data_IF_484405630754
#
_entry.id   IF_484405630754
#
_cell.length_a   1.000
_cell.length_b   1.000
_cell.length_c   1.000
_cell.angle_alpha   90.00
_cell.angle_beta   90.00
_cell.angle_gamma   90.00
#
_symmetry.space_group_name_H-M   'P 1'
#
loop_
_entity.id
_entity.type
_entity.pdbx_description
1 polymer ?
#
# COMPACT_ATOMS: atom_id res chain seq x y z
N UNK A 1 10.14 0.10 -23.49
CA UNK A 1 9.29 1.34 -23.41
C UNK A 1 10.44 1.87 -22.44
N UNK A 2 10.71 2.44 -21.93
CA UNK A 2 11.46 3.21 -21.16
C UNK A 2 10.90 3.32 -19.75
N UNK A 3 11.14 3.40 -18.36
CA UNK A 3 10.61 3.37 -17.26
C UNK A 3 9.95 5.12 -17.20
N UNK A 4 11.29 6.14 -17.34
CA UNK A 4 10.38 7.03 -17.94
C UNK A 4 8.74 7.60 -18.63
N UNK A 5 8.91 7.18 -19.34
CA UNK A 5 7.78 6.73 -20.32
C UNK A 5 6.39 6.36 -19.66
N UNK A 6 6.32 5.35 -19.45
CA UNK A 6 5.59 4.78 -18.06
C UNK A 6 5.07 5.45 -17.08
N UNK A 7 5.82 6.59 -16.26
CA UNK A 7 5.67 7.02 -15.36
C UNK A 7 4.78 8.23 -15.35
N UNK A 8 5.27 8.87 -17.03
CA UNK A 8 4.25 9.76 -17.35
C UNK A 8 2.94 9.62 -18.23
N UNK A 9 2.91 8.51 -18.95
CA UNK A 9 1.88 7.86 -19.58
C UNK A 9 0.72 7.62 -18.01
N UNK A 10 0.92 7.11 -17.21
CA UNK A 10 0.33 6.88 -15.78
C UNK A 10 -0.06 8.11 -15.54
N UNK A 11 1.15 9.00 -15.13
CA UNK A 11 0.53 10.63 -14.17
C UNK A 11 -0.84 10.69 -15.47
N UNK A 12 -0.38 11.15 -16.61
CA UNK A 12 -1.09 11.64 -17.66
C UNK A 12 -2.59 11.07 -17.38
N UNK A 13 -2.70 9.85 -17.40
CA UNK A 13 -3.91 9.10 -17.29
C UNK A 13 -4.47 9.06 -15.45
N UNK A 14 -3.97 9.44 -14.63
CA UNK A 14 -4.48 9.39 -13.11
C UNK A 14 -5.47 11.09 -13.17
N UNK A 15 -4.62 12.17 -14.19
CA UNK A 15 -5.01 13.42 -14.17
C UNK A 15 -5.92 13.81 -14.51
N UNK A 16 -6.32 12.48 -15.99
CA UNK A 16 -7.91 12.17 -16.59
C UNK A 16 -8.96 11.78 -15.86
N UNK A 17 -8.70 11.63 -14.62
CA UNK A 17 -9.49 10.61 -13.87
C UNK A 17 -9.42 11.78 -12.52
N UNK A 18 -9.07 12.65 -12.71
CA UNK A 18 -9.19 13.76 -11.94
C UNK A 18 -10.34 14.32 -11.16
N UNK A 19 -10.76 14.79 -9.68
CA UNK A 19 -12.05 15.24 -9.48
C UNK A 19 -11.13 16.14 -8.44
N UNK A 20 -11.40 17.20 -8.80
CA UNK A 20 -10.83 18.88 -8.66
C UNK A 20 -10.98 18.78 -6.85
N UNK A 21 -12.77 19.07 -6.72
CA UNK A 21 -13.55 18.77 -5.36
C UNK A 21 -13.00 17.39 -4.50
N UNK A 22 -12.93 16.32 -4.88
CA UNK A 22 -12.39 15.04 -4.22
C UNK A 22 -10.92 15.46 -3.76
N UNK A 23 -10.19 16.40 -4.29
CA UNK A 23 -8.55 16.48 -3.47
C UNK A 23 -8.65 17.37 -3.09
N UNK A 24 -9.28 18.56 -3.06
CA UNK A 24 -9.46 19.40 -1.73
C UNK A 24 -9.95 19.06 -0.85
N UNK A 25 -10.97 18.34 -0.47
CA UNK A 25 -11.92 17.67 0.54
C UNK A 25 -10.84 16.86 1.12
N UNK A 26 -9.59 15.88 -0.01
CA UNK A 26 -9.25 15.06 0.78
C UNK A 26 -7.77 15.44 1.27
N UNK A 27 -7.44 16.15 0.67
CA UNK A 27 -6.06 16.79 0.91
C UNK A 27 -6.51 17.26 2.62
N UNK A 28 -7.12 17.59 2.90
CA UNK A 28 -7.37 18.33 4.12
C UNK A 28 -7.47 17.14 5.41
N UNK A 29 -7.51 15.63 5.03
CA UNK A 29 -7.80 14.75 6.14
C UNK A 29 -6.50 13.99 5.98
N UNK A 30 -5.36 14.75 5.06
CA UNK A 30 -4.17 14.14 5.05
C UNK A 30 -3.02 15.49 5.23
N UNK A 31 -3.22 16.28 6.53
CA UNK A 31 -2.21 17.35 6.28
C UNK A 31 -0.60 17.27 6.12
N UNK A 32 -0.21 15.91 6.82
CA UNK A 32 1.44 15.19 6.29
C UNK A 32 1.86 14.96 5.00
N UNK A 33 0.68 15.19 3.75
CA UNK A 33 0.57 14.77 2.54
C UNK A 33 0.85 16.77 2.19
N UNK A 34 1.74 16.83 0.95
CA UNK A 34 1.62 18.15 0.22
C UNK A 34 0.49 18.09 -0.94
N UNK A 35 -0.34 18.80 -0.93
CA UNK A 35 -1.61 19.26 -1.57
C UNK A 35 -1.17 19.02 -3.30
N UNK A 36 -0.02 19.58 -3.63
CA UNK A 36 0.41 19.42 -4.93
C UNK A 36 1.13 18.40 -5.40
N UNK A 37 0.93 17.19 -4.46
CA UNK A 37 1.41 15.84 -4.66
C UNK A 37 -0.57 15.23 -4.38
N UNK A 38 -1.51 15.89 -4.65
CA UNK A 38 -2.52 14.76 -4.56
C UNK A 38 -3.46 15.18 -6.15
N UNK A 39 -3.12 14.04 -6.95
CA UNK A 39 -4.21 14.27 -8.26
C UNK A 39 -5.55 14.56 -7.97
N UNK A 40 -6.55 13.54 -6.62
CA UNK A 40 -7.49 13.74 -6.56
C UNK A 40 -8.47 13.03 -6.98
N UNK A 41 -7.74 10.87 -7.53
CA UNK A 41 -8.40 10.54 -7.90
C UNK A 41 -9.32 9.53 -6.93
N UNK A 42 -10.57 9.45 -7.09
CA UNK A 42 -11.59 8.51 -6.27
C UNK A 42 -11.24 6.92 -6.24
N UNK A 43 -10.93 6.54 -4.74
CA UNK A 43 -10.10 5.34 -4.91
C UNK A 43 -11.16 4.10 -5.46
N UNK A 44 -12.66 4.04 -5.51
CA UNK A 44 -13.46 2.92 -6.65
C UNK A 44 -12.91 3.46 -7.86
N UNK A 45 -12.86 4.59 -8.65
CA UNK A 45 -12.25 5.00 -9.84
C UNK A 45 -10.55 4.12 -9.74
N UNK A 46 -9.62 4.34 -8.85
CA UNK A 46 -8.26 4.02 -9.49
C UNK A 46 -8.36 2.32 -9.03
N UNK A 47 -9.10 1.93 -7.86
CA UNK A 47 -9.43 0.20 -8.09
C UNK A 47 -9.80 0.08 -9.60
N UNK A 48 -10.73 0.74 -9.99
CA UNK A 48 -11.15 0.37 -11.42
C UNK A 48 -9.94 0.19 -12.44
N UNK A 49 -9.48 0.94 -12.62
CA UNK A 49 -7.99 1.51 -13.30
C UNK A 49 -7.25 0.10 -13.04
N UNK A 50 -6.77 0.04 -11.94
CA UNK A 50 -5.45 -0.56 -11.11
C UNK A 50 -5.67 -2.26 -11.77
N UNK A 51 -7.38 -2.50 -11.58
CA UNK A 51 -7.67 -3.91 -11.82
C UNK A 51 -7.53 -4.00 -13.47
N UNK A 52 -7.62 -3.12 -14.14
CA UNK A 52 -7.24 -3.71 -15.80
C UNK A 52 -5.87 -3.41 -16.06
N UNK A 53 -5.29 -2.12 -15.92
CA UNK A 53 -3.57 -1.76 -16.10
C UNK A 53 -2.66 -2.84 -14.86
N UNK A 54 -3.23 -3.73 -14.35
CA UNK A 54 -2.31 -4.78 -13.56
C UNK A 54 -2.54 -6.36 -14.49
N UNK A 55 -3.43 -6.21 -15.85
CA UNK A 55 -3.37 -7.03 -16.50
C UNK A 55 -2.13 -7.27 -17.60
N UNK A 56 -1.33 -5.51 -17.26
CA UNK A 56 -0.49 -5.45 -18.84
C UNK A 56 0.91 -5.39 -18.03
N UNK A 57 2.16 -5.59 -18.97
CA UNK A 57 3.45 -5.39 -18.57
C UNK A 57 3.61 -4.82 -18.42
N UNK A 58 2.96 -3.22 -18.41
CA UNK A 58 3.70 -1.74 -18.09
C UNK A 58 3.30 -2.05 -16.90
N UNK A 59 2.16 -2.51 -15.95
CA UNK A 59 1.88 -2.89 -14.46
C UNK A 59 3.36 -3.07 -13.65
N UNK A 60 3.93 -4.08 -14.06
CA UNK A 60 5.13 -4.98 -13.66
C UNK A 60 6.15 -4.16 -14.12
N UNK A 61 6.48 -2.84 -14.85
CA UNK A 61 7.76 -2.23 -15.25
C UNK A 61 7.28 -0.83 -13.93
N UNK A 62 5.95 -0.60 -13.78
CA UNK A 62 5.80 0.66 -13.16
C UNK A 62 6.06 0.16 -11.70
N UNK A 63 6.07 -0.98 -10.87
CA UNK A 63 6.08 -1.69 -9.45
C UNK A 63 7.35 -1.51 -9.29
N UNK A 64 8.45 -1.22 -10.53
CA UNK A 64 10.04 -1.06 -10.09
C UNK A 64 10.32 0.36 -10.46
N UNK A 65 9.09 1.19 -10.34
CA UNK A 65 9.61 2.81 -10.33
C UNK A 65 9.13 2.96 -8.22
N UNK A 66 10.43 3.26 -7.78
CA UNK A 66 10.16 3.86 -6.77
C UNK A 66 11.46 4.90 -6.39
N UNK A 67 11.24 6.30 -6.09
CA UNK A 67 9.64 6.67 -4.90
C UNK A 67 8.63 7.35 -6.18
N UNK A 68 7.61 7.14 -5.61
CA UNK A 68 6.87 7.85 -6.80
C UNK A 68 6.37 9.54 -6.00
N UNK A 69 6.05 10.07 -7.74
CA UNK A 69 5.65 11.38 -7.43
C UNK A 69 4.46 12.06 -6.45
N UNK A 70 3.36 11.17 -6.57
CA UNK A 70 1.89 12.08 -6.39
C UNK A 70 1.38 10.24 -5.57
N UNK A 71 0.68 11.10 -4.78
CA UNK A 71 -0.28 10.10 -3.87
C UNK A 71 -1.09 9.18 -4.47
N UNK A 72 -1.69 9.45 -5.28
CA UNK A 72 -2.47 8.49 -6.22
C UNK A 72 -1.57 7.44 -6.82
N UNK A 73 -0.42 7.74 -7.50
CA UNK A 73 0.56 6.70 -7.80
C UNK A 73 0.74 5.66 -6.74
N UNK A 74 1.04 6.32 -5.29
CA UNK A 74 1.32 5.00 -4.49
C UNK A 74 -0.20 4.60 -4.32
N UNK A 75 -1.34 4.56 -4.10
CA UNK A 75 -2.21 3.97 -3.70
C UNK A 75 -2.20 2.85 -5.41
N UNK A 76 -2.19 3.51 -6.43
CA UNK A 76 -2.03 2.60 -7.43
C UNK A 76 -1.05 1.41 -7.01
N UNK A 77 0.08 1.85 -6.69
CA UNK A 77 1.76 0.49 -6.52
C UNK A 77 0.48 -0.50 -5.58
N UNK A 78 0.47 0.10 -4.44
CA UNK A 78 -0.97 -0.75 -3.15
C UNK A 78 -1.63 -1.79 -3.67
N UNK A 79 -2.66 -0.65 -5.13
CA UNK A 79 -3.58 -1.75 -5.63
C UNK A 79 -3.39 -2.85 -6.67
N UNK A 80 -1.82 -2.51 -6.68
CA UNK A 80 -1.33 -3.80 -7.61
C UNK A 80 -1.01 -4.64 -7.05
N UNK A 81 0.14 -4.33 -6.04
CA UNK A 81 0.54 -5.51 -4.97
C UNK A 81 -0.74 -6.37 -4.68
N UNK A 82 -1.60 -6.08 -4.04
CA UNK A 82 -2.99 -6.74 -3.77
C UNK A 82 -3.91 -7.94 -4.92
N UNK A 83 -2.98 -7.49 -5.90
CA UNK A 83 -3.16 -8.29 -7.12
C UNK A 83 -2.06 -9.62 -7.48
N UNK A 84 -0.97 -9.98 -6.94
CA UNK A 84 0.01 -10.66 -6.71
C UNK A 84 -0.21 -11.88 -5.95
N UNK A 85 -0.68 -13.07 -6.35
CA UNK A 85 -1.05 -14.47 -6.45
C UNK A 85 0.21 -15.38 -5.52
N UNK A 86 1.15 -15.26 -6.12
CA UNK A 86 2.48 -15.68 -5.11
C UNK A 86 2.72 -14.67 -4.05
N UNK A 87 2.70 -15.85 -3.27
CA UNK A 87 3.36 -15.26 -1.58
C UNK A 87 4.73 -14.57 -1.59
N UNK A 88 5.57 -15.25 -1.88
CA UNK A 88 6.96 -14.99 -1.72
C UNK A 88 7.38 -13.54 -2.21
N UNK A 89 6.71 -13.73 -3.41
CA UNK A 89 6.54 -12.02 -4.58
C UNK A 89 6.15 -11.22 -3.92
N UNK A 90 4.64 -11.09 -3.59
CA UNK A 90 4.11 -10.21 -2.18
C UNK A 90 4.80 -10.08 -1.69
N UNK A 91 5.36 -10.21 -0.50
CA UNK A 91 6.27 -10.08 0.49
C UNK A 91 7.26 -9.15 -0.07
N UNK A 92 8.30 -9.81 -1.19
CA UNK A 92 9.75 -8.86 -1.40
C UNK A 92 9.03 -7.54 -2.18
N UNK A 93 7.92 -7.86 -2.88
CA UNK A 93 7.37 -6.21 -3.42
C UNK A 93 6.65 -5.30 -2.25
N UNK A 94 6.17 -6.03 -1.40
CA UNK A 94 6.07 -5.03 -0.38
C UNK A 94 7.06 -4.55 0.44
N UNK A 95 7.98 -5.60 1.24
CA UNK A 95 9.52 -4.98 1.62
C UNK A 95 10.08 -3.69 0.59
N UNK A 96 10.02 -3.66 -0.29
CA UNK A 96 10.24 -2.47 -1.57
C UNK A 96 10.05 -1.20 -1.38
N UNK A 97 7.95 -1.74 -1.15
CA UNK A 97 7.06 -0.25 -1.33
C UNK A 97 7.76 0.16 0.08
N UNK A 98 6.90 -0.73 1.41
CA UNK A 98 6.58 0.05 2.29
C UNK A 98 7.53 1.30 3.43
N UNK A 99 8.76 1.34 2.60
CA UNK A 99 9.68 2.30 3.39
C UNK A 99 9.20 3.70 2.21
N UNK A 100 8.59 3.94 1.19
CA UNK A 100 7.86 4.79 0.87
C UNK A 100 6.61 5.43 1.20
N UNK A 101 5.80 4.69 1.65
CA UNK A 101 4.34 4.74 2.19
C UNK A 101 5.05 5.69 3.68
N UNK A 102 4.08 7.32 3.24
CA UNK A 102 4.60 8.12 3.70
C UNK A 102 3.18 9.07 4.55
N UNK A 103 2.04 8.40 4.39
CA UNK A 103 0.63 8.63 4.84
C UNK A 103 -0.22 7.36 4.95
N UNK A 104 -0.77 7.51 6.19
CA UNK A 104 -2.15 6.89 6.95
C UNK A 104 -2.91 6.02 5.48
N UNK A 105 -3.33 7.02 4.68
CA UNK A 105 -4.07 6.34 3.91
C UNK A 105 -3.97 5.88 2.48
N UNK A 106 -2.93 6.00 2.26
CA UNK A 106 -2.01 4.73 1.43
C UNK A 106 -1.61 3.39 2.18
N UNK A 107 -1.55 3.62 3.40
CA UNK A 107 -1.37 2.66 4.64
C UNK A 107 -2.51 1.53 4.55
N UNK A 108 -3.30 2.36 5.27
CA UNK A 108 -4.47 1.71 5.25
C UNK A 108 -5.49 0.74 4.28
N UNK A 109 -5.22 1.45 2.90
CA UNK A 109 -5.85 1.09 1.40
C UNK A 109 -4.97 -0.14 1.55
N UNK A 110 -3.75 -0.46 1.80
CA UNK A 110 -3.21 -1.72 1.41
C UNK A 110 -3.71 -3.05 1.93
N UNK A 111 -4.34 -4.06 1.23
CA UNK A 111 -5.16 -5.17 1.47
C UNK A 111 -4.56 -6.44 1.01
N UNK A 112 -3.25 -7.27 1.24
CA UNK A 112 -2.67 -8.22 0.81
C UNK A 112 -3.06 -9.87 1.11
N UNK A 113 -4.56 -9.71 0.35
CA UNK A 113 -4.98 -11.24 0.53
C UNK A 113 -4.16 -12.52 0.52
N UNK A 114 -3.45 -12.39 -0.58
CA UNK A 114 -2.28 -13.29 -0.39
C UNK A 114 -1.94 -14.05 0.69
N UNK A 115 -1.84 -13.30 1.91
CA UNK A 115 -1.33 -13.68 3.25
C UNK A 115 -1.98 -14.26 3.73
N UNK A 116 -3.23 -14.69 3.21
CA UNK A 116 -4.56 -15.60 4.21
C UNK A 116 -4.38 -16.71 4.59
N UNK A 117 -3.37 -17.38 3.43
CA UNK A 117 -3.05 -19.36 3.78
C UNK A 117 -1.62 -19.14 3.92
N UNK A 118 -1.07 -18.42 4.72
CA UNK A 118 0.05 -18.23 5.16
C UNK A 118 0.27 -17.70 6.49
N UNK A 119 -0.47 -17.57 7.05
CA UNK A 119 -0.86 -16.87 8.24
C UNK A 119 0.36 -17.56 9.25
N UNK A 120 0.51 -18.35 9.38
CA UNK A 120 1.28 -19.55 10.20
C UNK A 120 2.48 -18.73 10.23
N UNK A 121 3.11 -18.65 8.83
CA UNK A 121 4.46 -17.76 9.11
C UNK A 121 4.45 -16.33 8.72
N UNK A 122 3.06 -15.89 8.15
CA UNK A 122 3.12 -14.50 7.81
C UNK A 122 3.41 -13.48 9.05
N UNK A 123 2.95 -14.23 11.02
CA UNK A 123 3.16 -13.51 11.61
C UNK A 123 4.54 -12.89 11.80
N UNK A 124 5.34 -13.49 11.71
CA UNK A 124 7.00 -12.98 11.95
C UNK A 124 7.12 -11.62 10.97
N UNK A 125 6.61 -11.79 10.07
CA UNK A 125 6.99 -10.32 9.13
C UNK A 125 6.59 -9.42 9.87
N UNK A 126 4.88 -9.13 10.19
CA UNK A 126 4.32 -8.59 11.04
C UNK A 126 4.92 -8.32 12.61
N UNK A 127 5.34 -8.92 12.82
CA UNK A 127 6.49 -8.84 13.89
C UNK A 127 8.06 -8.03 13.64
N UNK A 128 7.99 -8.34 12.70
CA UNK A 128 9.43 -7.58 11.86
C UNK A 128 8.60 -6.41 11.66
N UNK A 129 7.86 -5.92 11.00
CA UNK A 129 7.53 -4.36 10.76
C UNK A 129 7.12 -3.55 11.99
N UNK A 130 6.72 -3.97 12.87
CA UNK A 130 6.44 -3.35 14.27
C UNK A 130 7.34 -2.88 14.74
N UNK A 131 8.76 -3.65 14.24
CA UNK A 131 10.34 -3.22 14.97
C UNK A 131 10.82 -2.54 14.30
N UNK A 132 10.46 -1.93 12.93
CA UNK A 132 10.64 -1.16 12.19
C UNK A 132 10.75 0.26 12.62
N UNK A 133 12.04 1.27 12.28
CA UNK A 133 12.27 2.93 13.05
C UNK A 133 11.10 3.58 11.34
N UNK A 134 10.33 3.10 10.76
CA UNK A 134 9.34 3.63 9.99
C UNK A 134 7.95 3.33 9.99
N UNK A 135 7.55 5.20 10.79
CA UNK A 135 6.62 5.18 11.08
C UNK A 135 5.06 4.02 10.89
N UNK A 136 5.03 4.39 9.37
CA UNK A 136 3.99 3.89 8.45
C UNK A 136 3.89 2.28 8.39
N UNK A 137 5.41 1.88 8.35
CA UNK A 137 5.77 0.40 8.03
C UNK A 137 5.33 -0.31 9.64
N UNK A 138 5.49 0.13 10.80
CA UNK A 138 4.68 -0.06 11.95
C UNK A 138 3.28 0.15 11.67
N UNK A 139 2.45 0.90 11.68
CA UNK A 139 1.13 1.11 11.28
C UNK A 139 0.90 -0.19 10.19
N UNK A 140 1.55 -0.36 8.99
CA UNK A 140 0.80 -1.56 7.91
C UNK A 140 1.20 -2.73 8.97
N UNK A 141 2.29 -3.09 9.58
CA UNK A 141 2.68 -4.36 10.48
C UNK A 141 1.15 -4.26 11.34
N UNK A 142 0.83 -3.53 12.80
CA UNK A 142 -0.16 -3.51 13.24
C UNK A 142 -1.97 -3.90 12.68
N UNK A 143 -1.80 -2.68 11.27
CA UNK A 143 -2.82 -2.91 10.21
C UNK A 143 -3.12 -4.97 10.10
N UNK A 144 -2.36 -5.43 9.59
CA UNK A 144 -2.17 -6.90 9.50
C UNK A 144 -2.59 -7.56 10.59
N UNK A 145 -2.39 -7.22 11.57
CA UNK A 145 -2.49 -7.94 13.20
C UNK A 145 -4.24 -7.89 12.91
N UNK A 146 -3.95 -6.64 13.24
CA UNK A 146 -5.87 -6.40 13.40
C UNK A 146 -7.14 -7.34 12.38
N UNK A 147 -5.92 -7.41 10.96
CA UNK A 147 -7.21 -7.60 10.52
C UNK A 147 -7.23 -9.29 9.62
N UNK A 148 -5.70 -9.55 10.69
CA UNK A 148 -5.70 -11.69 9.77
C UNK A 148 -5.68 -12.25 11.42
N UNK A 149 -5.35 -11.89 12.26
CA UNK A 149 -5.27 -12.39 13.81
C UNK A 149 -6.14 -11.96 15.19
N UNK A 150 -7.17 -11.02 14.79
CA UNK A 150 -8.07 -11.02 15.84
C UNK A 150 -9.29 -12.19 15.03
N UNK A 151 -10.40 -12.25 16.05
CA UNK A 151 -11.46 -13.19 15.78
C UNK A 151 -11.29 -15.09 15.35
N UNK A 152 -11.24 -15.13 14.75
CA UNK A 152 -10.87 -16.72 14.45
C UNK A 152 -9.24 -17.23 14.99
N UNK A 153 -8.26 -15.92 14.68
CA UNK A 153 -7.01 -16.64 14.26
C UNK A 153 -6.57 -15.72 15.81
N UNK A 154 -7.35 -15.21 16.52
CA UNK A 154 -6.62 -15.05 17.57
C UNK A 154 -5.85 -15.89 18.40
N UNK A 155 -4.91 -15.33 18.89
CA UNK A 155 -4.04 -16.13 20.30
C UNK A 155 -3.72 -14.94 21.50
N UNK A 156 -3.86 -15.41 22.47
CA UNK A 156 -3.23 -14.40 23.55
C UNK A 156 -1.96 -13.75 23.21
N UNK A 157 -0.75 -14.63 22.80
CA UNK A 157 0.42 -14.31 22.61
C UNK A 157 0.82 -13.32 21.66
N UNK A 158 -0.32 -12.55 21.10
CA UNK A 158 -0.03 -11.66 19.75
C UNK A 158 -0.20 -10.43 20.59
N UNK A 159 -0.95 -9.99 21.67
CA UNK A 159 -0.91 -8.58 21.83
C UNK A 159 0.07 -8.38 23.29
N UNK A 160 0.55 -9.90 23.64
CA UNK A 160 1.31 -10.10 24.63
C UNK A 160 3.05 -9.61 23.78
N UNK A 161 3.26 -9.91 23.06
CA UNK A 161 4.23 -9.59 22.34
C UNK A 161 4.50 -8.55 21.44
N UNK A 162 3.32 -7.86 20.72
CA UNK A 162 3.29 -6.62 20.71
C UNK A 162 3.41 -5.40 22.09
N UNK A 163 3.56 -5.46 23.18
CA UNK A 163 3.73 -4.71 23.94
C UNK A 163 4.89 -4.90 24.77
N UNK A 164 5.61 -6.10 24.20
CA UNK A 164 7.15 -6.03 24.35
C UNK A 164 7.74 -5.21 23.60
N UNK A 165 7.48 -5.60 22.23
CA UNK A 165 7.85 -4.51 21.19
C UNK A 165 7.85 -3.10 21.56
N UNK A 166 6.77 -2.90 21.87
CA UNK A 166 6.58 -1.39 21.62
C UNK A 166 6.81 -0.53 23.26
N UNK A 167 7.53 -1.66 24.25
CA UNK A 167 8.07 -0.88 25.42
C UNK A 167 9.41 -0.38 25.40
#
# INVERSE_FOLDING_TARGET
MNQKNIVKDIQSKLFDLQDIKYRDFHAKLMPTVNKEKIIGVRIPVLRSFAKEFGKTKEARLFLQVLPHSYYEENNLHGLLLEQIKDYEKCLQELERFLPFIDNWATCDLLAVRTVKKHLDVFIEEVYRWIQSQHTYTIRFGIGMLMRYYLDENFQMEYPEKVMQICS
#
